data_IF_181681948445
#
_entry.id   IF_181681948445
#
_cell.length_a   1.000
_cell.length_b   1.000
_cell.length_c   1.000
_cell.angle_alpha   90.00
_cell.angle_beta   90.00
_cell.angle_gamma   90.00
#
_symmetry.space_group_name_H-M   'P 1'
#
loop_
_entity.id
_entity.type
_entity.pdbx_description
1 polymer ?
#
# COMPACT_ATOMS: atom_id res chain seq x y z
N UNK A 1 7.72 -19.11 -2.71
CA UNK A 1 7.28 -20.55 -1.41
C UNK A 1 8.22 -20.38 -0.23
N UNK A 2 7.66 -20.72 1.22
CA UNK A 2 8.05 -20.72 2.23
C UNK A 2 9.14 -21.96 2.26
N UNK A 3 10.31 -21.38 3.03
CA UNK A 3 11.43 -22.45 3.36
C UNK A 3 11.20 -23.33 4.33
N UNK A 4 11.83 -24.52 4.80
CA UNK A 4 11.54 -25.82 5.50
C UNK A 4 11.47 -25.57 6.81
N UNK A 5 12.15 -24.04 7.09
CA UNK A 5 12.23 -23.60 8.34
C UNK A 5 11.55 -23.06 8.97
N UNK A 6 10.37 -22.30 7.67
CA UNK A 6 9.37 -21.23 7.61
C UNK A 6 8.19 -22.30 8.36
N UNK A 7 7.90 -22.82 7.69
CA UNK A 7 6.98 -23.89 7.63
C UNK A 7 6.96 -24.90 8.87
N UNK A 8 8.00 -25.22 9.39
CA UNK A 8 7.95 -25.81 9.88
C UNK A 8 8.03 -25.59 11.99
N UNK A 9 8.54 -23.91 11.49
CA UNK A 9 8.34 -22.90 12.75
C UNK A 9 6.71 -22.67 13.18
N UNK A 10 6.01 -22.99 11.99
CA UNK A 10 4.59 -22.82 12.52
C UNK A 10 4.17 -24.38 12.44
N UNK A 11 4.07 -25.66 11.44
CA UNK A 11 4.05 -26.90 11.62
C UNK A 11 5.22 -27.50 12.13
N UNK A 12 5.11 -28.34 13.40
CA UNK A 12 6.42 -28.73 13.88
C UNK A 12 6.42 -30.39 12.48
N UNK A 13 5.25 -30.79 12.77
CA UNK A 13 5.25 -32.17 12.45
C UNK A 13 6.11 -32.37 11.10
N UNK A 14 6.41 -31.30 9.89
CA UNK A 14 7.01 -30.99 9.11
C UNK A 14 8.68 -31.44 9.21
N UNK A 15 9.27 -31.12 9.95
CA UNK A 15 10.22 -31.60 10.96
C UNK A 15 10.62 -32.78 10.51
N UNK A 16 9.62 -34.11 11.51
CA UNK A 16 9.90 -34.96 11.15
C UNK A 16 9.19 -35.73 9.66
N UNK A 17 9.02 -35.30 8.43
CA UNK A 17 8.42 -35.23 7.04
C UNK A 17 9.71 -35.54 6.43
N UNK A 18 10.48 -33.89 6.64
CA UNK A 18 11.18 -33.71 6.00
C UNK A 18 12.70 -33.09 6.75
N UNK A 19 13.44 -33.86 6.87
CA UNK A 19 14.58 -33.74 7.49
C UNK A 19 15.63 -33.07 6.47
N UNK A 20 15.50 -33.02 5.62
CA UNK A 20 16.69 -31.91 5.10
C UNK A 20 15.38 -30.89 3.75
N UNK A 21 16.14 -29.61 3.42
CA UNK A 21 15.94 -28.89 2.41
C UNK A 21 15.82 -29.62 1.24
N UNK A 22 16.72 -30.15 0.38
CA UNK A 22 16.12 -30.93 -0.59
C UNK A 22 15.26 -32.15 -0.72
N UNK A 23 14.61 -32.87 0.51
CA UNK A 23 13.57 -33.52 0.48
C UNK A 23 12.22 -33.21 0.50
N UNK A 24 12.14 -32.07 0.47
CA UNK A 24 11.35 -31.12 0.64
C UNK A 24 11.39 -29.59 -0.93
N UNK A 25 12.12 -29.68 -1.10
CA UNK A 25 12.68 -28.76 -2.50
C UNK A 25 11.53 -29.09 -3.79
N UNK A 26 10.79 -28.70 -4.45
CA UNK A 26 10.30 -28.32 -5.49
C UNK A 26 9.10 -29.68 -5.38
N UNK A 27 8.77 -29.44 -4.08
CA UNK A 27 7.54 -30.12 -3.86
C UNK A 27 6.23 -29.17 -3.95
N UNK A 28 5.22 -29.76 -4.42
CA UNK A 28 3.78 -29.25 -4.57
C UNK A 28 3.07 -29.30 -2.66
N UNK A 29 2.08 -28.24 -2.49
CA UNK A 29 1.71 -28.26 -1.50
C UNK A 29 0.55 -30.11 -1.04
N UNK A 30 0.51 -30.30 -2.10
CA UNK A 30 0.03 -31.34 -2.15
C UNK A 30 0.45 -33.22 -2.16
N UNK A 31 1.95 -32.25 -1.79
CA UNK A 31 3.18 -33.93 -1.45
C UNK A 31 3.36 -32.87 -0.34
N UNK A 32 3.37 -32.06 -0.13
CA UNK A 32 4.05 -31.96 1.51
C UNK A 32 2.45 -32.05 2.40
N UNK A 33 1.51 -31.72 2.31
CA UNK A 33 0.26 -31.82 2.80
C UNK A 33 -0.57 -33.30 2.67
N UNK A 34 -1.48 -34.02 3.54
CA UNK A 34 -2.64 -35.11 3.77
C UNK A 34 -3.57 -34.18 2.80
N UNK A 35 -3.99 -35.13 2.12
CA UNK A 35 -5.52 -34.58 1.32
C UNK A 35 -6.68 -34.34 2.56
N UNK A 36 -6.89 -35.22 3.55
CA UNK A 36 -7.34 -35.01 4.75
C UNK A 36 -7.13 -33.87 5.19
N UNK A 37 -5.79 -33.32 5.43
CA UNK A 37 -5.68 -31.43 6.12
C UNK A 37 -5.90 -30.89 5.03
N UNK A 38 -5.94 -31.19 3.95
CA UNK A 38 -5.92 -29.88 2.71
C UNK A 38 -7.68 -29.37 2.44
N UNK A 39 -8.04 -30.54 2.97
CA UNK A 39 -9.74 -30.55 2.54
C UNK A 39 -10.46 -29.96 3.80
N UNK A 40 -9.82 -29.64 4.90
CA UNK A 40 -10.14 -28.84 6.44
C UNK A 40 -9.77 -27.78 6.33
N UNK A 41 -8.21 -27.44 5.36
CA UNK A 41 -8.10 -26.02 5.39
C UNK A 41 -9.01 -24.58 5.31
N UNK A 42 -8.95 -23.70 5.36
CA UNK A 42 -9.46 -22.39 4.97
C UNK A 42 -8.64 -22.01 4.01
N UNK A 43 -9.28 -21.75 2.33
CA UNK A 43 -8.21 -21.10 1.73
C UNK A 43 -8.51 -19.62 1.40
N UNK A 44 -7.74 -18.99 1.46
CA UNK A 44 -7.68 -17.49 1.25
C UNK A 44 -6.69 -17.17 -0.06
N UNK A 45 -7.34 -16.39 -0.92
CA UNK A 45 -7.08 -16.25 -2.30
C UNK A 45 -7.13 -14.49 -2.38
N UNK A 46 -6.16 -13.82 -2.81
CA UNK A 46 -5.81 -12.41 -3.26
C UNK A 46 -6.12 -12.49 -4.42
N UNK A 47 -7.24 -11.94 -5.22
CA UNK A 47 -7.52 -11.63 -6.37
C UNK A 47 -6.49 -10.32 -7.27
N UNK A 48 -5.99 -9.75 -6.46
CA UNK A 48 -5.86 -8.17 -6.88
C UNK A 48 -4.90 -7.84 -5.81
N UNK A 49 -3.52 -7.41 -6.25
CA UNK A 49 -2.50 -6.36 -5.50
C UNK A 49 -2.60 -4.77 -5.87
N UNK A 50 -2.92 -4.52 -6.66
CA UNK A 50 -3.70 -2.94 -7.21
C UNK A 50 -3.59 -2.19 -6.25
N UNK A 51 -3.32 -1.25 -5.77
CA UNK A 51 -3.80 0.08 -5.37
C UNK A 51 -5.27 0.75 -6.51
N UNK A 52 -6.09 0.78 -5.85
CA UNK A 52 -7.71 1.41 -6.65
C UNK A 52 -8.76 1.73 -5.83
N UNK A 53 -10.12 2.11 -6.81
CA UNK A 53 -10.85 3.08 -5.97
C UNK A 53 -12.10 1.90 -6.27
N UNK A 54 -13.15 1.93 -5.64
CA UNK A 54 -14.58 1.22 -5.79
C UNK A 54 -15.44 2.34 -6.54
N UNK A 55 -15.84 1.90 -7.95
CA UNK A 55 -16.32 2.96 -8.62
C UNK A 55 -18.05 2.59 -8.22
N UNK A 56 -18.74 3.44 -7.66
CA UNK A 56 -20.22 2.74 -7.49
C UNK A 56 -21.06 3.37 -9.05
N UNK A 57 -21.57 1.98 -9.47
CA UNK A 57 -22.52 2.66 -10.58
C UNK A 57 -23.58 1.58 -10.24
N UNK A 58 -24.98 2.40 -10.51
CA UNK A 58 -26.63 1.28 -10.20
C UNK A 58 -26.26 0.52 -8.81
N UNK A 59 -26.03 1.42 -7.71
CA UNK A 59 -25.75 0.12 -6.84
C UNK A 59 -24.73 -0.59 -6.64
N UNK A 60 -23.95 -0.90 -7.35
CA UNK A 60 -22.76 -1.56 -7.44
C UNK A 60 -21.50 -1.42 -7.62
N UNK A 61 -20.42 -1.84 -6.65
CA UNK A 61 -19.40 -1.48 -6.54
C UNK A 61 -18.65 -2.30 -7.87
N UNK A 62 -17.75 -1.22 -8.84
CA UNK A 62 -16.51 -2.07 -9.63
C UNK A 62 -15.41 -1.82 -8.84
N UNK A 63 -14.31 -2.37 -8.81
CA UNK A 63 -12.74 -2.03 -8.55
C UNK A 63 -12.29 -1.53 -9.86
N UNK A 64 -11.63 -0.23 -9.78
CA UNK A 64 -11.00 0.61 -10.83
C UNK A 64 -9.90 0.83 -10.09
N UNK A 65 -8.43 -0.34 -10.75
CA UNK A 65 -7.32 -0.14 -10.68
C UNK A 65 -6.60 1.34 -11.30
N UNK A 66 -6.13 2.13 -9.88
CA UNK A 66 -5.77 3.62 -10.11
C UNK A 66 -4.11 2.94 -11.62
N UNK A 67 -3.83 4.30 -11.73
CA UNK A 67 -2.37 4.28 -13.15
C UNK A 67 -1.09 3.97 -12.36
N UNK A 68 -0.36 3.31 -13.10
CA UNK A 68 1.19 2.97 -12.59
C UNK A 68 1.27 3.85 -11.74
N UNK A 69 1.79 5.38 -12.30
CA UNK A 69 2.29 6.23 -11.09
C UNK A 69 1.56 5.74 -9.21
N UNK A 70 0.58 5.54 -9.43
CA UNK A 70 0.01 5.30 -7.55
C UNK A 70 -0.10 3.69 -7.64
N UNK A 71 1.07 3.04 -7.98
CA UNK A 71 1.33 1.56 -7.54
C UNK A 71 2.19 1.41 -7.17
N UNK A 72 3.58 2.23 -6.81
CA UNK A 72 4.74 2.27 -6.50
C UNK A 72 4.64 1.92 -5.02
N UNK A 73 4.08 2.48 -4.23
CA UNK A 73 4.37 2.03 -2.82
C UNK A 73 2.72 2.36 -2.19
N UNK A 74 2.56 1.76 -1.08
CA UNK A 74 1.19 1.67 -0.29
C UNK A 74 0.58 3.11 0.03
N UNK A 75 -0.31 3.24 -0.42
CA UNK A 75 -1.23 4.73 -0.51
C UNK A 75 -2.12 4.31 1.20
N UNK A 76 -1.53 5.66 2.11
CA UNK A 76 -2.26 5.56 3.04
C UNK A 76 -2.91 6.66 3.44
N UNK A 77 -3.29 7.49 2.54
CA UNK A 77 -4.01 8.84 2.96
C UNK A 77 -4.46 9.62 1.48
N UNK A 78 -5.42 9.97 1.90
CA UNK A 78 -6.20 10.82 0.75
C UNK A 78 -6.78 12.13 1.03
N UNK A 79 -6.43 12.91 1.06
CA UNK A 79 -7.15 14.32 1.12
C UNK A 79 -8.01 15.42 -0.09
N UNK A 80 -9.07 15.12 0.01
CA UNK A 80 -9.60 15.95 -1.02
C UNK A 80 -9.96 17.40 -0.51
N UNK A 81 -9.44 18.39 -1.89
CA UNK A 81 -9.21 19.74 -1.27
C UNK A 81 -9.21 20.54 -3.07
N UNK A 82 -9.85 22.06 -3.22
CA UNK A 82 -9.38 22.33 -4.13
C UNK A 82 -7.91 23.30 -4.08
N UNK A 83 -7.21 22.58 -4.68
CA UNK A 83 -5.85 22.64 -4.62
C UNK A 83 -5.36 23.48 -5.42
N UNK A 84 -5.50 23.87 -6.58
CA UNK A 84 -5.70 25.36 -7.48
C UNK A 84 -6.81 26.62 -7.66
N UNK A 85 -7.55 26.55 -6.38
CA UNK A 85 -8.51 27.21 -6.41
C UNK A 85 -9.37 27.41 -7.40
N UNK A 86 -9.69 26.60 -8.14
CA UNK A 86 -10.64 26.86 -9.35
C UNK A 86 -12.12 26.32 -8.99
N UNK A 87 -12.12 26.24 -8.08
CA UNK A 87 -13.89 25.56 -7.17
C UNK A 87 -13.91 24.12 -7.39
N UNK A 88 -13.28 23.18 -8.20
CA UNK A 88 -13.69 22.02 -8.12
C UNK A 88 -12.00 21.14 -6.92
N UNK A 89 -12.25 20.39 -6.48
CA UNK A 89 -11.61 19.35 -6.02
C UNK A 89 -11.05 18.08 -6.24
N UNK A 90 -9.83 18.23 -5.87
CA UNK A 90 -8.39 17.37 -6.13
C UNK A 90 -8.35 16.18 -5.46
N UNK A 91 -7.52 15.22 -5.20
CA UNK A 91 -7.21 14.65 -4.28
C UNK A 91 -5.53 14.20 -4.48
N UNK A 92 -5.09 14.47 -3.50
CA UNK A 92 -3.94 14.26 -2.95
C UNK A 92 -3.32 13.24 -2.09
N UNK A 93 -2.98 12.43 -2.70
CA UNK A 93 -2.38 10.70 -2.29
C UNK A 93 -0.75 10.84 -1.65
N UNK A 94 -0.77 10.13 -0.56
CA UNK A 94 0.67 9.98 0.39
C UNK A 94 0.37 8.54 1.21
N UNK A 95 1.76 8.32 0.99
CA UNK A 95 1.73 6.74 1.74
C UNK A 95 3.39 6.21 1.89
N UNK A 96 3.47 5.44 1.55
CA UNK A 96 4.85 4.59 1.82
C UNK A 96 4.41 3.55 3.28
N UNK A 97 5.48 2.40 3.13
CA UNK A 97 5.03 1.26 4.80
C UNK A 97 6.48 0.86 4.89
N UNK A 98 6.92 1.09 5.62
CA UNK A 98 8.21 0.68 6.46
C UNK A 98 8.22 -0.80 7.39
N UNK A 99 7.16 -1.65 7.38
CA UNK A 99 6.75 -2.20 8.30
C UNK A 99 6.72 -4.06 7.67
N UNK A 100 7.66 -3.69 6.80
CA UNK A 100 7.78 -5.56 6.04
C UNK A 100 9.09 -5.89 6.75
N UNK A 101 8.85 -7.33 6.21
CA UNK A 101 10.30 -7.74 6.89
C UNK A 101 11.61 -7.57 6.52
N UNK A 102 12.67 -6.90 6.88
CA UNK A 102 13.72 -6.52 6.47
C UNK A 102 14.31 -6.61 5.00
N UNK A 103 14.25 -8.00 4.61
CA UNK A 103 15.16 -8.49 3.33
C UNK A 103 13.65 -8.62 2.36
N UNK A 104 12.38 -7.72 2.12
CA UNK A 104 11.83 -7.09 1.38
C UNK A 104 12.12 -5.58 1.36
N UNK A 105 12.88 -5.44 2.02
CA UNK A 105 13.32 -3.56 1.74
C UNK A 105 12.19 -2.75 2.24
N UNK A 106 11.69 -1.13 1.92
CA UNK A 106 11.12 -0.65 2.20
C UNK A 106 10.11 -0.44 1.25
N UNK A 107 8.96 0.24 1.56
CA UNK A 107 7.88 0.47 -0.03
C UNK A 107 8.32 1.88 0.77
N UNK A 108 9.03 2.72 0.33
CA UNK A 108 9.38 4.51 0.82
C UNK A 108 9.54 5.32 -0.71
N UNK A 109 9.09 4.20 -2.01
CA UNK A 109 9.90 5.16 -3.41
C UNK A 109 8.28 6.55 -3.79
N UNK A 110 7.25 6.15 -2.85
CA UNK A 110 6.13 7.42 -3.64
C UNK A 110 6.52 8.44 -3.28
N UNK A 111 6.40 9.75 -3.98
CA UNK A 111 6.62 10.80 -3.48
C UNK A 111 5.28 11.74 -3.33
N UNK A 112 4.45 10.63 -3.38
CA UNK A 112 2.88 11.09 -3.19
C UNK A 112 2.43 11.77 -4.51
N UNK A 113 0.95 12.30 -4.42
CA UNK A 113 0.67 12.63 -5.78
C UNK A 113 -0.99 13.65 -5.48
N UNK A 114 -0.78 14.16 -6.24
CA UNK A 114 -1.97 15.36 -6.98
C UNK A 114 -3.29 14.02 -7.80
N UNK A 115 -3.90 14.25 -7.57
CA UNK A 115 -5.12 13.26 -8.64
C UNK A 115 -6.01 14.03 -9.12
N UNK A 116 -5.79 14.83 -10.20
CA UNK A 116 -7.31 15.54 -11.31
C UNK A 116 -8.35 14.80 -11.45
N UNK A 117 -7.70 14.13 -12.50
CA UNK A 117 -9.00 12.88 -12.61
C UNK A 117 -8.66 11.56 -12.51
N UNK A 118 -9.30 10.68 -13.42
CA UNK A 118 -9.05 9.30 -13.23
C UNK A 118 -8.05 8.67 -14.48
N UNK A 119 -7.17 9.88 -15.37
CA UNK A 119 -5.99 9.57 -16.21
C UNK A 119 -4.72 10.89 -15.95
N UNK A 120 -5.36 11.89 -15.05
CA UNK A 120 -4.37 12.70 -14.81
C UNK A 120 -3.88 12.96 -13.73
N UNK A 121 -2.63 12.55 -13.28
CA UNK A 121 -1.81 12.62 -11.68
C UNK A 121 -0.34 13.19 -12.41
N UNK A 122 -0.12 14.30 -10.89
CA UNK A 122 1.24 14.88 -11.20
C UNK A 122 1.78 14.40 -9.49
N UNK A 123 3.16 14.26 -9.78
CA UNK A 123 3.68 13.41 -9.03
C UNK A 123 4.34 14.14 -7.91
N UNK A 124 3.91 14.38 -6.13
CA UNK A 124 4.32 15.58 -5.60
C UNK A 124 5.59 15.95 -5.70
N UNK A 125 6.87 15.39 -5.78
CA UNK A 125 8.00 16.34 -6.34
C UNK A 125 7.83 17.00 -7.39
N UNK A 126 7.06 17.33 -8.38
CA UNK A 126 6.94 17.71 -9.10
C UNK A 126 5.86 19.32 -9.22
N UNK A 127 5.27 19.25 -7.86
CA UNK A 127 4.36 20.69 -7.00
C UNK A 127 5.56 21.05 -5.32
N UNK A 128 6.37 20.37 -5.51
CA UNK A 128 7.02 20.92 -3.96
C UNK A 128 6.65 19.76 -2.60
N UNK A 129 5.89 18.78 -3.07
CA UNK A 129 5.67 17.83 -2.13
C UNK A 129 6.16 16.96 -2.39
N UNK A 130 7.43 16.37 -1.81
CA UNK A 130 8.12 15.00 -1.58
C UNK A 130 7.94 14.58 -0.55
N UNK A 131 7.15 12.98 -0.52
CA UNK A 131 7.04 12.18 0.38
C UNK A 131 8.07 10.91 0.53
N UNK A 132 8.56 10.80 -0.43
CA UNK A 132 9.82 9.83 -0.59
C UNK A 132 10.35 10.02 0.65
N UNK A 133 11.12 8.31 1.04
CA UNK A 133 11.12 8.22 2.21
C UNK A 133 10.47 8.51 3.18
N UNK A 134 9.40 8.81 3.25
CA UNK A 134 8.49 8.96 4.56
C UNK A 134 7.02 8.31 4.61
N UNK A 135 7.02 7.62 5.50
CA UNK A 135 5.91 6.73 5.89
C UNK A 135 4.76 7.56 6.65
N UNK A 136 3.73 8.43 5.47
CA UNK A 136 3.01 9.61 5.69
C UNK A 136 1.75 8.35 6.48
N UNK A 137 1.15 9.06 7.38
CA UNK A 137 -0.50 8.31 8.20
C UNK A 137 -1.37 9.04 7.54
N UNK A 138 -0.97 10.09 7.65
CA UNK A 138 -2.30 11.05 7.34
C UNK A 138 -2.37 12.24 6.80
N UNK A 139 -2.74 13.21 5.75
CA UNK A 139 -2.78 14.14 5.44
C UNK A 139 -4.30 14.61 5.92
N UNK A 140 -4.69 15.96 6.42
CA UNK A 140 -4.90 17.29 6.44
C UNK A 140 -5.26 18.51 6.32
N UNK A 141 -5.78 19.41 5.85
CA UNK A 141 -5.89 20.93 6.28
C UNK A 141 -6.20 21.46 7.23
N UNK A 142 -5.04 21.91 7.44
CA UNK A 142 -4.95 23.40 8.82
C UNK A 142 -4.88 24.48 7.85
N UNK A 143 -5.78 25.56 8.92
CA UNK A 143 -5.40 26.94 8.52
C UNK A 143 -4.62 27.77 10.11
N UNK A 144 -4.02 28.57 9.30
CA UNK A 144 -2.72 29.32 10.34
C UNK A 144 -2.84 31.09 9.37
N UNK A 145 -3.69 31.75 10.37
CA UNK A 145 -3.48 33.25 9.74
C UNK A 145 -5.04 33.01 8.23
N UNK A 146 -5.68 32.53 9.03
CA UNK A 146 -6.82 32.27 7.57
C UNK A 146 -6.14 31.67 6.18
N UNK A 147 -4.91 31.33 6.21
CA UNK A 147 -4.43 30.42 4.97
C UNK A 147 -4.27 29.43 5.38
N UNK A 148 -4.99 28.35 3.80
CA UNK A 148 -4.52 26.63 3.99
C UNK A 148 -3.30 26.27 3.99
N UNK A 149 -3.08 25.27 5.26
CA UNK A 149 -1.88 24.32 4.72
C UNK A 149 -2.22 23.07 4.63
N UNK A 150 -1.34 22.16 3.78
CA UNK A 150 -1.55 20.67 4.32
C UNK A 150 -0.70 20.23 5.22
N UNK A 151 -1.34 19.68 6.35
CA UNK A 151 -0.44 19.33 7.53
C UNK A 151 0.13 17.74 7.08
N UNK A 152 0.97 17.00 6.91
CA UNK A 152 1.56 15.61 6.79
C UNK A 152 1.69 15.01 7.91
N UNK A 153 1.13 13.86 8.66
CA UNK A 153 1.90 13.11 9.93
C UNK A 153 2.45 12.31 9.25
N UNK A 154 3.86 12.03 9.83
CA UNK A 154 4.77 10.76 9.61
C UNK A 154 5.02 9.78 10.12
N UNK A 155 5.46 8.78 10.02
CA UNK A 155 5.38 7.56 10.99
C UNK A 155 6.89 7.56 11.95
N UNK A 156 6.82 7.68 12.83
CA UNK A 156 7.93 8.01 13.67
C UNK A 156 8.87 8.90 13.05
N UNK A 157 8.29 10.56 12.92
CA UNK A 157 9.03 11.11 12.36
C UNK A 157 8.16 12.83 12.25
N UNK A 158 8.69 13.91 12.46
CA UNK A 158 8.23 15.16 12.48
C UNK A 158 7.05 15.34 11.23
N UNK A 159 6.06 16.15 12.27
CA UNK A 159 4.99 16.41 11.42
C UNK A 159 5.66 17.49 10.16
N UNK A 160 4.80 17.43 8.86
CA UNK A 160 5.77 18.55 8.23
C UNK A 160 4.19 19.68 7.69
N UNK A 161 4.52 20.70 7.24
CA UNK A 161 3.50 21.63 6.94
C UNK A 161 3.91 22.48 5.57
N UNK A 162 2.80 22.01 4.58
CA UNK A 162 2.79 23.02 3.37
C UNK A 162 2.17 23.76 3.43
N UNK A 163 2.40 25.32 2.73
CA UNK A 163 1.86 26.27 2.47
C UNK A 163 1.48 25.93 0.84
N UNK A 164 -0.31 26.12 0.73
CA UNK A 164 -0.77 26.20 -0.77
C UNK A 164 -0.73 27.53 -1.86
N UNK A 165 0.22 27.56 -2.47
CA UNK A 165 0.31 28.95 -3.05
C UNK A 165 -0.43 29.16 -4.13
N UNK A 166 -1.05 29.97 -4.86
CA UNK A 166 -1.76 30.18 -5.52
C UNK A 166 -0.91 30.80 -7.29
#
# INVERSE_FOLDING_TARGET
>A
MLGLDELASQIVSLRKKFTTYKSMAGKSINEIFEKSILNKATILEVHTLASGYLKNENNRFEFVPFINELQVSPISSFLEYDFDFDGKNEILAAGNYFGVTPFHGRFDSFPGALIIDEEQVILGNKIGLDFSLKAVKKLDIIKVNNKPYVLATINNDKAQVYQLIE
#
